data_IF_241967661078
#
_entry.id   IF_241967661078
#
_cell.length_a   1.000
_cell.length_b   1.000
_cell.length_c   1.000
_cell.angle_alpha   90.00
_cell.angle_beta   90.00
_cell.angle_gamma   90.00
#
_symmetry.space_group_name_H-M   'P 1'
#
loop_
_entity.id
_entity.type
_entity.pdbx_description
1 polymer ?
#
# COMPACT_ATOMS: atom_id res chain seq x y z
N UNK A 1 -8.72 -11.74 21.33
CA UNK A 1 -9.99 -11.91 19.66
C UNK A 1 -9.33 -10.59 18.94
N UNK A 2 -8.88 -10.62 18.50
CA UNK A 2 -8.85 -9.08 16.65
C UNK A 2 -9.62 -9.59 16.45
N UNK A 3 -11.00 -8.70 16.21
CA UNK A 3 -12.19 -7.89 15.57
C UNK A 3 -11.83 -7.99 14.16
N UNK A 4 -10.68 -6.99 13.78
CA UNK A 4 -10.81 -6.45 12.78
C UNK A 4 -9.55 -8.02 12.14
N UNK A 5 -10.31 -8.89 11.13
CA UNK A 5 -9.33 -9.67 10.34
C UNK A 5 -9.01 -8.76 8.85
N UNK A 6 -7.62 -9.25 8.85
CA UNK A 6 -6.62 -8.92 8.18
C UNK A 6 -7.27 -8.65 6.90
N UNK A 7 -7.99 -9.50 6.00
CA UNK A 7 -8.83 -9.27 5.03
C UNK A 7 -9.31 -7.77 4.94
N UNK A 8 -10.18 -7.22 5.57
CA UNK A 8 -10.85 -6.07 5.83
C UNK A 8 -9.82 -4.79 5.20
N UNK A 9 -8.59 -4.88 6.20
CA UNK A 9 -7.71 -4.10 6.44
C UNK A 9 -6.99 -4.11 5.10
N UNK A 10 -6.85 -5.15 4.19
CA UNK A 10 -6.08 -4.91 3.12
C UNK A 10 -7.32 -4.30 1.64
N UNK A 11 -8.83 -5.13 1.86
CA UNK A 11 -9.58 -4.44 1.04
C UNK A 11 -9.53 -3.28 1.13
N UNK A 12 -9.53 -2.75 2.47
CA UNK A 12 -9.46 -0.62 2.46
C UNK A 12 -8.32 0.03 2.39
N UNK A 13 -7.25 -0.92 2.42
CA UNK A 13 -6.17 -0.12 1.85
C UNK A 13 -6.11 -0.20 0.22
N UNK A 14 -6.63 -0.89 -0.25
CA UNK A 14 -6.45 -1.19 -1.80
C UNK A 14 -7.79 -0.07 -2.65
N UNK A 15 -8.69 -0.11 -1.80
CA UNK A 15 -10.06 0.54 -1.76
C UNK A 15 -9.37 2.02 -2.15
N UNK A 16 -8.99 2.59 -1.05
CA UNK A 16 -8.24 4.01 -0.70
C UNK A 16 -7.04 4.23 -1.47
N UNK A 17 -6.29 3.49 -1.91
CA UNK A 17 -5.47 3.42 -3.10
C UNK A 17 -6.21 4.05 -4.68
N UNK A 18 -7.29 3.00 -4.78
CA UNK A 18 -8.11 3.50 -5.85
C UNK A 18 -9.23 4.45 -6.13
N UNK A 19 -9.52 5.06 -4.89
CA UNK A 19 -10.33 6.31 -4.57
C UNK A 19 -9.21 7.55 -4.60
N UNK A 20 -8.21 7.17 -4.22
CA UNK A 20 -6.84 8.65 -4.40
C UNK A 20 -6.58 8.99 -5.91
N UNK A 21 -6.65 7.66 -6.49
CA UNK A 21 -6.33 7.69 -8.42
C UNK A 21 -7.34 8.60 -9.28
N UNK A 22 -8.48 8.06 -8.66
CA UNK A 22 -10.02 9.05 -9.20
C UNK A 22 -9.65 10.08 -8.85
N UNK A 23 -9.83 10.58 -7.43
CA UNK A 23 -9.71 12.12 -6.89
C UNK A 23 -8.52 12.29 -7.70
N UNK A 24 -7.25 12.08 -7.92
CA UNK A 24 -6.52 12.73 -8.69
C UNK A 24 -6.76 13.19 -9.75
N UNK A 25 -7.63 12.24 -10.96
CA UNK A 25 -7.95 12.79 -12.34
C UNK A 25 -9.17 13.81 -12.02
N UNK A 26 -9.71 13.19 -11.17
CA UNK A 26 -10.41 14.80 -11.18
C UNK A 26 -10.25 16.14 -10.56
N UNK A 27 -9.12 15.69 -9.47
CA UNK A 27 -8.29 16.98 -9.42
C UNK A 27 -8.19 18.12 -10.83
N UNK A 28 -7.67 17.40 -11.65
CA UNK A 28 -7.22 18.03 -12.82
C UNK A 28 -8.30 19.29 -13.32
N UNK A 29 -9.26 18.87 -13.09
CA UNK A 29 -10.56 19.51 -13.65
C UNK A 29 -10.90 20.77 -11.94
N UNK A 30 -9.72 21.09 -11.56
CA UNK A 30 -9.89 22.30 -10.67
C UNK A 30 -9.15 23.27 -11.01
N UNK A 31 -10.04 24.87 -11.12
CA UNK A 31 -9.07 26.02 -11.44
C UNK A 31 -7.69 26.12 -10.24
N UNK A 32 -7.00 26.79 -10.80
CA UNK A 32 -6.04 27.10 -9.64
C UNK A 32 -5.80 27.72 -8.63
N UNK A 33 -6.13 27.27 -7.05
CA UNK A 33 -6.21 27.96 -6.07
C UNK A 33 -6.02 27.55 -5.02
N UNK A 34 -6.03 27.53 -3.43
CA UNK A 34 -5.89 27.28 -2.44
C UNK A 34 -6.56 25.78 -2.14
N UNK A 35 -7.45 26.03 -3.33
CA UNK A 35 -8.07 24.56 -2.91
C UNK A 35 -7.50 22.94 -3.74
N UNK A 36 -6.43 23.44 -4.48
CA UNK A 36 -5.87 22.79 -5.27
C UNK A 36 -4.80 21.99 -4.33
N UNK A 37 -4.25 23.16 -3.78
CA UNK A 37 -3.46 22.62 -2.31
C UNK A 37 -3.69 21.73 -1.22
N UNK A 38 -4.78 22.16 -0.69
CA UNK A 38 -5.11 21.41 0.80
C UNK A 38 -5.79 20.20 -0.21
N UNK A 39 -6.64 19.86 -1.56
CA UNK A 39 -6.83 18.53 -1.59
C UNK A 39 -5.60 17.84 -2.21
N UNK A 40 -4.80 18.58 -2.33
CA UNK A 40 -3.53 17.59 -2.98
C UNK A 40 -2.36 16.86 -1.86
N UNK A 41 -2.60 17.62 -0.86
CA UNK A 41 -2.02 17.48 0.39
C UNK A 41 -3.04 16.14 1.25
N UNK A 42 -4.45 16.23 1.33
CA UNK A 42 -4.86 14.71 1.69
C UNK A 42 -4.71 13.75 0.88
N UNK A 43 -4.96 14.04 -0.48
CA UNK A 43 -4.39 12.73 -1.32
C UNK A 43 -3.57 11.94 -0.74
N UNK A 44 -2.66 12.92 -0.79
CA UNK A 44 -0.77 12.17 -0.36
C UNK A 44 -0.93 11.55 0.91
N UNK A 45 -1.60 11.97 1.29
CA UNK A 45 -1.76 11.26 3.04
C UNK A 45 -2.91 10.15 2.71
N UNK A 46 -3.29 10.17 2.45
CA UNK A 46 -4.85 9.01 2.04
C UNK A 46 -3.66 7.62 1.22
N UNK A 47 -3.09 8.10 0.17
CA UNK A 47 -2.76 7.05 -0.93
C UNK A 47 -1.49 7.06 0.12
N UNK A 48 -0.44 7.26 0.85
CA UNK A 48 0.67 6.90 1.56
C UNK A 48 0.32 5.51 2.59
N UNK A 49 -1.28 6.29 2.90
CA UNK A 49 -1.71 5.19 4.35
C UNK A 49 -2.39 4.26 3.98
N UNK A 50 -2.74 4.18 2.19
CA UNK A 50 -3.13 3.31 2.06
C UNK A 50 -1.98 2.19 1.27
N UNK A 51 -0.97 2.22 1.27
CA UNK A 51 0.21 1.54 0.82
C UNK A 51 0.88 1.23 1.90
N UNK A 52 1.04 1.94 2.90
CA UNK A 52 0.87 1.23 4.30
C UNK A 52 0.16 0.52 4.54
N UNK A 53 -0.91 0.47 4.88
CA UNK A 53 -1.89 -0.51 5.27
C UNK A 53 -1.78 -2.31 4.52
N UNK A 54 -1.60 -1.46 3.29
CA UNK A 54 -1.25 -2.73 2.08
C UNK A 54 -0.08 -3.89 2.29
N UNK A 55 0.99 -3.15 2.33
CA UNK A 55 2.28 -3.57 3.29
C UNK A 55 1.95 -4.20 4.73
N UNK A 56 1.39 -3.54 4.94
CA UNK A 56 0.94 -4.18 7.13
C UNK A 56 0.28 -5.10 6.72
N UNK A 57 -1.04 -5.44 5.79
CA UNK A 57 -1.73 -6.35 5.82
C UNK A 57 -0.80 -7.82 5.16
N UNK A 58 0.05 -7.35 4.29
CA UNK A 58 0.16 -8.75 3.86
C UNK A 58 1.19 -9.45 4.32
N UNK A 59 2.17 -8.65 5.16
CA UNK A 59 2.86 -9.28 6.01
C UNK A 59 2.52 -9.56 7.40
N UNK A 60 1.10 -9.38 7.55
CA UNK A 60 0.66 -10.06 8.83
C UNK A 60 -0.46 -11.34 8.09
N UNK A 61 -0.38 -11.22 6.95
CA UNK A 61 -1.68 -11.91 6.39
C UNK A 61 -0.11 -13.84 6.20
N UNK A 62 1.00 -12.97 5.94
CA UNK A 62 1.74 -13.73 5.66
C UNK A 62 2.31 -14.47 6.54
N UNK A 63 2.59 -13.70 8.02
CA UNK A 63 2.72 -14.18 9.65
C UNK A 63 2.06 -15.33 10.11
N UNK A 64 0.64 -14.97 9.68
CA UNK A 64 -0.27 -16.06 10.06
C UNK A 64 -0.54 -17.40 9.39
N UNK A 65 0.12 -17.17 8.23
CA UNK A 65 -0.03 -18.48 7.24
C UNK A 65 1.27 -19.11 7.94
N UNK A 66 2.68 -18.63 8.00
CA UNK A 66 3.87 -19.65 8.54
C UNK A 66 4.23 -19.44 9.82
N UNK A 67 3.29 -19.98 10.57
CA UNK A 67 4.08 -18.95 12.18
C UNK A 67 5.38 -19.32 12.02
N UNK A 68 5.83 -20.77 11.65
CA UNK A 68 7.61 -20.84 11.96
C UNK A 68 8.66 -20.62 10.78
N UNK A 69 8.21 -19.84 9.85
CA UNK A 69 9.11 -19.83 8.86
C UNK A 69 8.71 -18.04 8.16
N UNK A 70 7.88 -17.80 9.43
CA UNK A 70 8.72 -15.90 9.02
C UNK A 70 9.76 -15.29 8.57
N UNK A 71 10.63 -15.17 9.72
CA UNK A 71 11.61 -14.74 8.63
C UNK A 71 12.78 -15.60 7.40
N UNK A 72 11.93 -16.81 6.87
CA UNK A 72 12.42 -17.18 5.50
C UNK A 72 11.75 -16.44 4.47
N UNK A 73 10.38 -16.48 4.53
CA UNK A 73 9.78 -15.67 3.70
C UNK A 73 9.93 -13.58 3.59
N UNK A 74 10.07 -12.99 4.77
CA UNK A 74 10.51 -12.03 5.03
C UNK A 74 12.07 -11.39 4.44
N UNK A 75 12.84 -12.49 4.70
CA UNK A 75 13.98 -12.41 4.06
C UNK A 75 14.12 -12.60 2.80
N UNK A 76 13.13 -13.51 2.07
CA UNK A 76 13.17 -14.15 0.51
C UNK A 76 12.31 -12.73 -0.09
N UNK A 77 11.51 -12.19 0.68
CA UNK A 77 10.89 -10.50 0.02
C UNK A 77 11.92 -9.37 -0.25
N UNK A 78 12.97 -9.51 1.01
CA UNK A 78 13.92 -8.64 1.03
C UNK A 78 15.06 -8.74 0.33
N UNK A 79 15.49 -10.16 0.18
CA UNK A 79 16.61 -10.96 -0.89
C UNK A 79 15.99 -10.53 -2.28
N UNK A 80 14.93 -10.88 -2.63
CA UNK A 80 14.39 -10.64 -3.76
C UNK A 80 14.61 -9.02 -4.22
N UNK A 81 14.47 -8.18 -3.62
CA UNK A 81 14.78 -6.70 -4.05
C UNK A 81 16.50 -6.69 -4.25
N UNK A 82 17.47 -7.59 -3.80
CA UNK A 82 19.11 -7.50 -3.68
C UNK A 82 18.91 -8.94 -5.14
N UNK A 83 18.83 -8.63 -5.90
CA UNK A 83 19.04 -9.67 -7.15
C UNK A 83 19.61 -8.34 -8.06
N UNK A 84 20.83 -8.07 -8.33
CA UNK A 84 21.42 -7.05 -9.41
C UNK A 84 21.46 -8.58 -10.43
N UNK A 85 21.00 -7.93 -11.37
CA UNK A 85 20.85 -8.88 -12.89
C UNK A 85 19.52 -9.91 -13.36
N UNK A 86 18.65 -8.73 -14.11
CA UNK A 86 18.00 -8.84 -14.95
C UNK A 86 18.36 -8.37 -16.42
N UNK A 87 19.67 -9.05 -16.87
CA UNK A 87 20.31 -8.17 -18.00
C UNK A 87 22.12 -9.22 -18.12
N UNK A 88 22.11 -10.28 -18.51
CA UNK A 88 22.62 -11.04 -19.15
C UNK A 88 21.95 -12.03 -19.52
N UNK A 89 21.04 -12.57 -20.38
CA UNK A 89 21.01 -13.27 -21.73
C UNK A 89 20.19 -12.80 -22.80
#
# INVERSE_FOLDING_TARGET
MTTIGSKRMFTVGLFMTGVTAILFGFLNLLPAGSLFFWASLVIRCLEALGDACFVTSSFAISAKCFPGRIATVVVSWANGSSRPGLGKE
#
